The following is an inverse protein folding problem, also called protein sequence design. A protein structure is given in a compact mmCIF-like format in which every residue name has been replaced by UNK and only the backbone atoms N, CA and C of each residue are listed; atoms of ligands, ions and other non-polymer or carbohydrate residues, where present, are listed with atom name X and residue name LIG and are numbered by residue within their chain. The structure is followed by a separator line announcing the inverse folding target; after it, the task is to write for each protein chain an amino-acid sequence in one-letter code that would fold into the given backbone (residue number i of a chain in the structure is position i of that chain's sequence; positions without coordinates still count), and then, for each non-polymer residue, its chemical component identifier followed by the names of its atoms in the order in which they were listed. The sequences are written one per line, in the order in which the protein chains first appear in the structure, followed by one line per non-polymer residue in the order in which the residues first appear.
data_IF_914993569128
#
_entry.id   IF_914993569128
#
_cell.length_a   1.000
_cell.length_b   1.000
_cell.length_c   1.000
_cell.angle_alpha   90.00
_cell.angle_beta   90.00
_cell.angle_gamma   90.00
#
_symmetry.space_group_name_H-M   'P 1'
#
loop_
_entity.id
_entity.type
_entity.pdbx_description
1 polymer ?
#
# COMPACT_ATOMS: atom_id res chain seq x y z
N UNK A 1 -14.91 9.58 -11.74
CA UNK A 1 -13.98 10.08 -12.79
C UNK A 1 -12.99 9.99 -12.06
N UNK A 2 -11.65 10.29 -12.39
CA UNK A 2 -9.99 10.06 -12.08
C UNK A 2 -9.71 12.09 -11.63
N UNK A 3 -9.57 12.17 -10.45
CA UNK A 3 -9.45 13.39 -9.96
C UNK A 3 -8.19 13.17 -9.10
N UNK A 4 -8.10 14.69 -8.96
CA UNK A 4 -6.63 15.03 -8.04
C UNK A 4 -6.96 15.24 -6.86
N UNK A 5 -7.34 14.48 -5.59
CA UNK A 5 -7.92 15.72 -5.09
C UNK A 5 -7.01 15.70 -3.47
N UNK A 6 -7.18 16.93 -2.71
CA UNK A 6 -6.22 17.38 -1.73
C UNK A 6 -5.62 16.26 -0.43
N UNK A 7 -5.25 16.56 0.17
CA UNK A 7 -4.59 15.10 1.63
C UNK A 7 -5.92 16.21 2.54
N UNK A 8 -6.77 15.51 2.87
CA UNK A 8 -7.54 16.46 3.82
C UNK A 8 -8.05 15.56 5.28
N UNK A 9 -6.70 15.13 5.72
CA UNK A 9 -5.79 14.34 6.61
C UNK A 9 -6.79 14.70 7.88
N UNK A 10 -6.88 15.75 8.44
CA UNK A 10 -7.92 16.20 9.34
C UNK A 10 -9.12 15.97 9.12
N UNK A 11 -10.09 16.30 8.14
CA UNK A 11 -11.51 16.01 8.14
C UNK A 11 -11.17 14.29 7.31
N UNK A 12 -10.74 13.41 7.45
CA UNK A 12 -10.26 11.75 7.29
C UNK A 12 -10.89 11.43 8.68
N UNK A 13 -9.69 11.72 9.48
CA UNK A 13 -9.86 11.56 11.10
C UNK A 13 -10.96 11.63 11.46
N UNK A 14 -11.51 12.61 11.36
CA UNK A 14 -12.62 12.98 11.78
C UNK A 14 -13.65 12.54 11.59
N UNK A 15 -13.92 12.02 10.61
CA UNK A 15 -14.80 10.72 9.36
C UNK A 15 -14.59 9.37 10.50
N UNK A 16 -13.14 9.10 10.39
CA UNK A 16 -13.16 7.77 10.76
C UNK A 16 -13.21 7.86 12.92
N UNK A 17 -12.86 8.93 13.48
CA UNK A 17 -12.65 8.99 14.88
C UNK A 17 -13.62 7.91 15.56
N UNK A 18 -15.11 8.24 15.03
CA UNK A 18 -16.09 7.36 16.07
C UNK A 18 -16.06 5.32 15.63
N UNK A 19 -14.93 5.28 14.41
CA UNK A 19 -15.11 3.85 14.49
C UNK A 19 -13.57 3.16 14.47
N UNK A 20 -12.48 3.80 15.10
CA UNK A 20 -11.08 3.91 15.43
C UNK A 20 -11.64 3.14 16.87
N UNK A 21 -10.74 1.52 16.70
CA UNK A 21 -10.66 0.92 18.23
C UNK A 21 -9.46 0.94 18.81
N UNK A 22 -8.53 1.23 18.01
CA UNK A 22 -7.39 1.10 18.83
C UNK A 22 -5.78 1.99 18.75
N UNK A 23 -6.89 3.56 18.42
CA UNK A 23 -5.83 4.76 18.23
C UNK A 23 -4.81 4.71 19.05
N UNK A 24 -3.56 5.55 18.65
CA UNK A 24 -2.25 5.31 19.68
C UNK A 24 -1.80 3.88 19.86
N UNK A 25 -2.09 3.14 19.32
CA UNK A 25 -1.70 1.99 19.58
C UNK A 25 -0.09 1.66 18.44
N UNK A 26 0.75 1.39 19.09
CA UNK A 26 2.50 1.59 18.13
C UNK A 26 2.71 0.55 17.88
N UNK A 27 3.41 0.20 16.35
CA UNK A 27 4.48 -1.32 16.29
C UNK A 27 5.44 -1.79 17.26
N UNK A 28 5.25 -3.34 17.07
CA UNK A 28 6.71 -3.55 17.89
C UNK A 28 7.94 -3.76 17.11
N UNK A 29 7.46 -4.37 15.90
CA UNK A 29 8.54 -4.53 15.20
C UNK A 29 7.91 -4.89 13.43
N UNK A 30 7.66 -3.52 12.90
CA UNK A 30 6.60 -3.35 11.79
C UNK A 30 7.66 -3.82 10.75
N UNK A 31 7.36 -4.30 9.28
CA UNK A 31 7.57 -3.82 8.25
C UNK A 31 7.10 -2.74 7.35
N UNK A 32 7.79 -1.87 6.25
CA UNK A 32 6.86 -1.10 5.07
C UNK A 32 6.76 -2.19 4.18
N UNK A 33 5.17 -2.56 3.88
CA UNK A 33 4.76 -2.64 2.61
C UNK A 33 4.52 -1.20 1.42
N UNK A 34 5.53 -1.06 0.80
CA UNK A 34 4.91 -0.32 -0.52
C UNK A 34 3.94 -0.67 -1.48
N UNK A 35 3.12 -0.54 -1.33
CA UNK A 35 2.45 -1.17 -2.55
C UNK A 35 2.48 -0.61 -3.81
N UNK A 36 2.49 -1.10 -4.95
CA UNK A 36 2.46 -0.53 -6.30
C UNK A 36 2.26 0.48 -6.83
N UNK A 37 3.52 1.25 -6.56
CA UNK A 37 4.04 2.45 -6.46
C UNK A 37 5.49 2.60 -8.24
N UNK A 38 4.14 2.16 -8.49
CA UNK A 38 4.84 1.85 -10.10
C UNK A 38 4.19 2.98 -11.37
N UNK A 39 5.34 3.12 -12.44
CA UNK A 39 4.92 3.49 -13.73
C UNK A 39 3.47 3.90 -13.97
N UNK A 40 2.91 2.21 -14.05
CA UNK A 40 1.31 2.42 -14.46
C UNK A 40 0.60 3.32 -13.98
N UNK A 41 0.77 3.06 -12.33
CA UNK A 41 -0.29 4.27 -11.67
C UNK A 41 -0.18 5.61 -11.83
N UNK A 42 1.33 5.92 -12.59
CA UNK A 42 1.77 7.45 -12.61
C UNK A 42 1.45 7.90 -13.93
N UNK A 43 1.47 7.07 -14.95
CA UNK A 43 1.57 7.43 -16.69
C UNK A 43 -0.31 8.04 -17.12
N UNK A 44 -0.11 9.49 -16.77
CA UNK A 44 -1.70 9.98 -17.47
C UNK A 44 -2.01 9.16 -18.21
N UNK A 45 -1.46 8.47 -19.80
CA UNK A 45 -2.26 7.80 -20.88
C UNK A 45 -2.27 6.23 -19.89
N UNK A 46 -1.86 6.09 -18.81
CA UNK A 46 -2.69 5.16 -18.54
C UNK A 46 -4.26 4.64 -17.98
N UNK A 47 -5.33 3.65 -18.20
CA UNK A 47 -6.22 3.65 -17.83
C UNK A 47 -6.38 3.72 -16.52
N UNK A 48 -5.34 3.05 -15.51
CA UNK A 48 -5.11 3.59 -13.89
C UNK A 48 -4.62 4.38 -13.60
N UNK A 49 -3.95 5.22 -14.07
CA UNK A 49 -3.55 6.38 -13.30
C UNK A 49 -4.38 7.60 -12.43
N UNK A 50 -3.26 7.75 -11.69
CA UNK A 50 -4.02 7.84 -10.30
C UNK A 50 -3.22 9.30 -10.09
N UNK A 51 -4.06 10.66 -10.41
CA UNK A 51 -3.45 11.75 -10.10
C UNK A 51 -2.69 12.23 -8.69
N UNK A 52 -3.26 11.90 -7.62
CA UNK A 52 -3.17 11.79 -6.79
C UNK A 52 -1.67 11.22 -5.87
N UNK A 53 -1.69 10.14 -6.54
CA UNK A 53 -0.02 10.03 -6.68
C UNK A 53 0.94 10.32 -6.03
N UNK A 54 0.91 11.66 -7.44
CA UNK A 54 2.22 12.56 -6.92
C UNK A 54 2.20 13.41 -5.92
N UNK A 55 1.23 13.22 -4.71
CA UNK A 55 1.14 13.97 -3.39
C UNK A 55 1.41 13.05 -2.49
N UNK A 56 1.36 12.21 -2.69
CA UNK A 56 1.60 11.06 -1.64
C UNK A 56 3.34 10.45 -1.31
N UNK A 57 3.89 10.74 -2.79
CA UNK A 57 4.76 10.29 -2.80
C UNK A 57 6.43 10.85 -2.00
N UNK A 58 5.80 12.41 -1.51
CA UNK A 58 7.04 12.78 -0.92
C UNK A 58 6.65 11.94 0.92
N UNK A 59 5.62 11.46 1.24
CA UNK A 59 5.14 10.89 2.65
C UNK A 59 6.01 9.04 2.31
N UNK A 60 5.20 8.71 1.39
CA UNK A 60 6.10 7.69 1.05
C UNK A 60 7.52 7.34 1.24
N UNK A 61 8.10 8.19 0.32
CA UNK A 61 9.42 9.04 0.38
C UNK A 61 9.90 8.66 2.10
N UNK A 62 9.44 9.64 2.77
CA UNK A 62 9.86 9.90 4.44
C UNK A 62 9.84 8.63 5.14
N UNK A 63 9.27 7.63 4.68
CA UNK A 63 8.68 6.45 5.08
C UNK A 63 9.87 5.34 5.26
N UNK A 64 9.82 5.29 3.87
CA UNK A 64 11.11 4.63 3.05
C UNK A 64 12.61 5.03 3.79
N UNK A 65 12.82 6.43 4.34
CA UNK A 65 13.80 7.21 4.96
C UNK A 65 13.83 6.33 6.27
N UNK A 66 12.54 6.57 6.61
CA UNK A 66 13.00 6.01 8.50
C UNK A 66 12.77 4.71 8.38
N UNK A 67 12.55 3.77 7.97
CA UNK A 67 12.53 2.31 8.08
C UNK A 67 13.94 2.21 7.42
N UNK A 68 14.31 2.21 6.71
CA UNK A 68 16.02 2.14 6.25
C UNK A 68 16.82 2.51 7.01
N UNK A 69 16.73 3.67 7.80
CA UNK A 69 18.01 4.48 9.37
C UNK A 69 17.15 3.51 10.54
N UNK A 70 16.59 2.43 10.25
CA UNK A 70 16.17 1.53 11.56
C UNK A 70 16.29 0.91 11.15
N UNK A 71 16.96 -0.05 9.63
CA UNK A 71 17.26 -1.36 9.23
C UNK A 71 16.02 -2.05 9.65
N UNK A 72 15.17 -1.79 9.28
CA UNK A 72 13.66 -2.68 9.38
C UNK A 72 13.13 -2.72 7.83
N UNK A 73 12.74 -4.20 8.00
CA UNK A 73 12.16 -4.44 6.61
C UNK A 73 11.42 -4.00 6.09
N UNK A 74 11.73 -3.38 4.66
CA UNK A 74 11.24 -2.96 3.17
C UNK A 74 10.49 -3.72 2.38
N UNK A 75 9.62 -3.94 1.94
CA UNK A 75 8.90 -4.93 0.63
C UNK A 75 8.19 -4.09 -0.11
N UNK A 76 8.74 -4.62 -1.31
CA UNK A 76 8.06 -3.65 -2.60
C UNK A 76 7.28 -4.40 -3.31
N UNK A 77 6.20 -4.10 -3.83
CA UNK A 77 5.23 -5.03 -4.48
C UNK A 77 5.33 -3.91 -6.12
N UNK A 78 4.84 -4.54 -7.20
CA UNK A 78 4.30 -4.88 -8.23
C UNK A 78 3.47 -5.34 -8.95
N UNK A 79 2.62 -4.78 -9.47
CA UNK A 79 1.28 -5.55 -10.31
C UNK A 79 1.56 -6.07 -11.76
N UNK A 80 1.91 -6.92 -12.33
CA UNK A 80 2.00 -7.53 -13.61
C UNK A 80 2.01 -9.22 -13.52
N UNK A 81 2.00 -9.56 -14.68
CA UNK A 81 1.25 -10.60 -15.10
C UNK A 81 3.15 -11.19 -15.94
N UNK A 82 2.70 -13.04 -15.92
CA UNK A 82 3.58 -13.25 -16.84
C UNK A 82 3.36 -13.80 -18.07
N UNK A 83 4.30 -13.85 -19.30
CA UNK A 83 3.43 -14.75 -20.51
C UNK A 83 2.70 -15.99 -20.03
N UNK A 84 1.72 -16.32 -20.74
CA UNK A 84 0.88 -17.44 -20.79
C UNK A 84 0.20 -17.77 -19.29
N UNK A 85 0.37 -16.93 -18.29
CA UNK A 85 -0.42 -16.80 -16.78
C UNK A 85 -1.70 -16.99 -17.26
N UNK A 86 -3.15 -17.48 -16.54
CA UNK A 86 -4.44 -17.13 -16.31
C UNK A 86 -4.36 -15.91 -15.50
N UNK A 87 -5.30 -15.11 -16.35
CA UNK A 87 -5.29 -13.68 -15.54
C UNK A 87 -7.17 -13.95 -14.81
N UNK A 88 -7.71 -14.92 -15.09
CA UNK A 88 -8.97 -15.36 -14.03
C UNK A 88 -9.93 -14.28 -14.26
N UNK A 89 -10.37 -13.68 -13.31
CA UNK A 89 -11.06 -12.80 -12.93
C UNK A 89 -10.67 -11.02 -13.12
N UNK A 90 -9.16 -11.03 -13.05
CA UNK A 90 -9.05 -9.84 -13.19
C UNK A 90 -8.73 -9.86 -14.54
N UNK A 91 -8.08 -10.58 -15.11
CA UNK A 91 -8.60 -10.18 -16.98
C UNK A 91 -9.82 -10.30 -17.45
N UNK A 92 -11.01 -10.67 -16.89
CA UNK A 92 -12.13 -10.32 -17.49
C UNK A 92 -12.57 -8.92 -16.78
N UNK A 93 -11.80 -8.61 -15.93
CA UNK A 93 -12.48 -7.10 -15.09
C UNK A 93 -11.89 -5.65 -15.61
N UNK A 94 -10.51 -6.25 -15.78
CA UNK A 94 -9.78 -5.12 -16.24
C UNK A 94 -9.15 -5.33 -17.51
N UNK A 95 -9.39 -4.64 -18.54
CA UNK A 95 -9.35 -4.53 -19.95
C UNK A 95 -7.50 -4.53 -20.64
N UNK A 96 -7.04 -3.88 -19.82
CA UNK A 96 -5.17 -3.73 -20.01
C UNK A 96 -4.87 -4.33 -18.54
N UNK A 97 -3.66 -4.59 -18.98
CA UNK A 97 -2.57 -5.57 -18.16
C UNK A 97 -1.38 -5.52 -18.04
N UNK A 98 -0.75 -4.93 -17.32
CA UNK A 98 0.76 -5.20 -17.01
C UNK A 98 1.57 -5.88 -16.94
N UNK A 99 2.65 -6.18 -18.15
CA UNK A 99 3.12 -7.81 -18.06
C UNK A 99 4.74 -7.13 -17.49
N UNK A 100 5.20 -8.56 -17.14
CA UNK A 100 6.48 -8.36 -16.50
C UNK A 100 7.88 -8.05 -17.09
N UNK A 101 8.40 -7.20 -17.21
CA UNK A 101 9.33 -6.46 -17.98
C UNK A 101 9.25 -5.17 -18.86
N UNK A 102 7.80 -5.01 -18.91
CA UNK A 102 7.80 -3.63 -19.24
C UNK A 102 8.06 -2.39 -18.46
N UNK A 103 8.35 -1.10 -19.22
CA UNK A 103 8.90 -0.20 -18.18
C UNK A 103 7.55 0.36 -17.40
N UNK A 104 6.61 0.08 -17.86
CA UNK A 104 4.76 0.83 -16.58
C UNK A 104 5.08 -0.58 -15.23
N UNK A 105 5.47 -1.25 -15.57
CA UNK A 105 5.72 -2.25 -14.35
C UNK A 105 6.99 -1.80 -13.26
N UNK A 106 7.70 -1.36 -13.56
CA UNK A 106 9.08 -0.49 -12.79
C UNK A 106 8.17 0.76 -11.81
N UNK A 107 9.24 0.58 -10.81
CA UNK A 107 8.70 1.27 -9.83
C UNK A 107 9.20 2.73 -9.73
N UNK A 108 8.44 3.84 -9.07
CA UNK A 108 8.70 5.16 -9.26
C UNK A 108 10.01 5.19 -8.17
N UNK A 109 10.47 4.72 -7.04
CA UNK A 109 11.06 4.60 -6.37
C UNK A 109 12.02 3.42 -6.26
N UNK A 110 13.36 3.37 -6.41
CA UNK A 110 14.21 2.38 -6.32
C UNK A 110 14.44 1.96 -5.11
N UNK A 111 14.02 0.49 -4.80
CA UNK A 111 14.61 -0.55 -4.00
C UNK A 111 16.16 0.06 -3.60
N UNK A 112 16.25 -0.41 -2.56
CA UNK A 112 18.00 -0.50 -2.18
C UNK A 112 18.05 -1.75 -1.90
N UNK A 113 19.43 -2.39 -2.27
CA UNK A 113 20.20 -3.70 -2.59
C UNK A 113 19.78 -4.44 -0.79
N UNK A 114 19.10 -5.44 -0.92
CA UNK A 114 18.66 -6.34 -0.18
C UNK A 114 17.12 -6.34 0.34
N UNK A 115 16.31 -4.40 0.01
CA UNK A 115 15.10 -5.01 -0.11
C UNK A 115 14.19 -5.67 -0.78
N UNK A 116 13.32 -6.50 -0.46
CA UNK A 116 12.38 -7.25 -1.10
C UNK A 116 11.45 -6.83 -2.04
N UNK A 117 11.46 -7.47 -3.34
CA UNK A 117 11.06 -7.07 -4.35
C UNK A 117 9.63 -7.90 -4.20
N UNK A 118 8.59 -8.07 -4.81
CA UNK A 118 7.32 -8.72 -4.93
C UNK A 118 6.33 -8.54 -6.13
N UNK A 119 6.34 -9.38 -7.29
CA UNK A 119 5.59 -9.19 -7.89
C UNK A 119 3.99 -9.93 -7.78
N UNK A 120 3.39 -9.42 -8.06
CA UNK A 120 1.90 -9.92 -7.65
C UNK A 120 1.09 -9.90 -8.50
N UNK A 121 0.02 -10.53 -9.13
CA UNK A 121 -0.86 -10.96 -10.16
C UNK A 121 -2.31 -10.38 -10.14
N UNK A 122 -2.28 -10.01 -8.50
CA UNK A 122 -4.01 -9.72 -7.82
C UNK A 122 -3.80 -8.43 -7.01
N UNK A 123 -4.52 -7.84 -6.57
CA UNK A 123 -4.88 -6.83 -5.85
C UNK A 123 -3.94 -7.53 -4.16
N UNK A 124 -4.30 -8.86 -3.30
CA UNK A 124 -3.47 -8.74 -2.35
C UNK A 124 -1.75 -8.76 -2.59
N UNK A 125 -1.28 -8.57 -2.23
CA UNK A 125 0.37 -8.87 -1.80
C UNK A 125 0.97 -9.99 -1.07
N UNK A 126 -0.32 -10.85 -0.66
CA UNK A 126 0.25 -11.93 -0.34
C UNK A 126 -0.79 -13.11 -1.10
N UNK A 127 -1.53 -12.93 -1.93
CA UNK A 127 -2.00 -13.67 -2.97
C UNK A 127 -0.90 -14.74 -4.17
N UNK A 128 -0.68 -15.68 -4.12
CA UNK A 128 0.00 -16.42 -4.52
C UNK A 128 1.34 -15.85 -4.78
N UNK A 129 2.08 -15.30 -3.53
CA UNK A 129 3.15 -14.87 -3.21
C UNK A 129 3.87 -15.57 -2.02
N UNK A 130 5.38 -15.49 -1.58
CA UNK A 130 6.03 -15.89 -0.25
C UNK A 130 6.30 -14.20 0.42
N UNK A 131 5.37 -13.53 0.38
CA UNK A 131 5.09 -12.74 1.30
C UNK A 131 4.90 -12.97 2.93
N UNK A 132 4.09 -13.84 3.60
CA UNK A 132 4.22 -14.47 4.45
C UNK A 132 5.01 -15.43 5.30
N UNK A 133 5.40 -15.87 4.46
CA UNK A 133 6.85 -16.46 4.67
C UNK A 133 7.93 -15.47 5.23
N UNK A 134 8.21 -14.73 4.40
CA UNK A 134 9.22 -13.81 4.38
C UNK A 134 9.11 -13.41 5.86
N UNK A 135 7.91 -12.69 5.64
CA UNK A 135 7.59 -11.83 6.97
C UNK A 135 7.62 -12.45 8.12
N UNK A 136 7.32 -13.69 8.38
CA UNK A 136 7.39 -14.25 9.22
C UNK A 136 8.96 -15.17 9.77
N UNK A 137 9.93 -14.91 8.53
CA UNK A 137 10.71 -15.29 8.97
C UNK A 137 12.21 -14.43 9.56
N UNK A 138 11.26 -12.92 9.33
CA UNK A 138 11.83 -11.59 9.32
C UNK A 138 11.44 -11.63 10.87
N UNK A 139 10.72 -12.23 11.90
CA UNK A 139 10.12 -12.06 12.98
C UNK A 139 9.02 -10.82 13.10
N UNK A 140 8.56 -10.50 11.99
CA UNK A 140 7.78 -9.09 11.94
C UNK A 140 6.13 -9.57 12.42
N UNK A 141 5.54 -8.66 12.81
CA UNK A 141 4.60 -8.89 13.52
C UNK A 141 3.38 -7.86 13.19
N UNK A 142 3.99 -6.75 12.82
CA UNK A 142 3.26 -5.41 12.28
C UNK A 142 3.60 -5.22 10.57
N UNK A 143 2.93 -4.67 9.98
CA UNK A 143 2.64 -3.68 8.35
C UNK A 143 2.27 -2.74 8.73
N UNK A 144 3.13 -1.95 7.66
CA UNK A 144 2.57 -0.74 7.71
C UNK A 144 2.89 -0.68 6.01
N UNK A 145 1.53 0.05 5.78
CA UNK A 145 0.88 -0.30 4.18
C UNK A 145 0.65 1.63 3.82
N UNK A 146 1.92 1.76 2.64
CA UNK A 146 1.47 2.62 1.70
C UNK A 146 1.62 2.40 0.24
N UNK A 147 0.98 3.23 -0.42
CA UNK A 147 1.60 3.07 -1.83
C UNK A 147 -0.19 3.23 -2.58
N UNK A 148 -0.56 2.48 -3.45
CA UNK A 148 -1.76 2.48 -4.84
C UNK A 148 -2.27 1.21 -4.79
N UNK A 149 -3.58 0.99 -5.26
CA UNK A 149 -4.68 2.27 -5.07
C UNK A 149 -5.38 1.88 -3.61
N UNK A 150 -5.92 2.90 -2.81
CA UNK A 150 -6.10 2.62 -1.28
C UNK A 150 -7.35 1.57 -1.58
N UNK A 151 -8.20 1.56 -2.13
CA UNK A 151 -9.34 1.01 -1.76
C UNK A 151 -9.24 -0.60 -3.03
N UNK A 152 -7.90 -0.75 -3.71
CA UNK A 152 -8.33 -2.18 -3.78
C UNK A 152 -6.60 -2.97 -3.53
N UNK A 153 -5.39 -2.98 -3.98
CA UNK A 153 -4.38 -3.70 -3.81
C UNK A 153 -4.26 -3.11 -2.04
N UNK A 154 -4.10 -1.79 -1.81
CA UNK A 154 -3.76 -1.46 -0.70
C UNK A 154 -4.60 -2.12 0.52
N UNK A 155 -6.23 -2.02 0.11
CA UNK A 155 -7.02 -2.06 1.09
C UNK A 155 -7.14 -4.07 1.16
N UNK A 156 -7.40 -4.57 0.09
CA UNK A 156 -6.98 -5.78 -0.15
C UNK A 156 -6.11 -6.49 0.90
N UNK A 157 -4.49 -6.23 0.73
CA UNK A 157 -3.31 -6.36 1.06
C UNK A 157 -3.57 -6.15 2.14
N UNK A 158 -4.16 -5.09 3.54
CA UNK A 158 -4.20 -4.67 4.39
C UNK A 158 -5.18 -5.61 5.46
N UNK A 159 -6.77 -6.42 5.02
CA UNK A 159 -7.51 -7.39 5.00
C UNK A 159 -7.28 -8.74 5.07
N UNK A 160 -6.27 -9.20 3.92
CA UNK A 160 -5.33 -10.30 4.18
C UNK A 160 -4.38 -10.16 4.88
N UNK A 161 -3.37 -9.34 5.61
CA UNK A 161 -2.76 -9.31 6.49
C UNK A 161 -3.34 -9.46 7.78
N UNK A 162 -4.31 -8.91 8.03
CA UNK A 162 -5.20 -8.88 9.42
C UNK A 162 -5.52 -10.93 9.67
N UNK A 163 -6.26 -10.72 8.43
CA UNK A 163 -6.88 -12.49 8.43
C UNK A 163 -5.74 -13.47 8.62
N UNK A 164 -4.60 -13.04 8.48
CA UNK A 164 -2.91 -13.56 8.84
C UNK A 164 -2.50 -13.54 10.14
N UNK A 165 -2.72 -12.77 10.82
CA UNK A 165 -2.69 -12.50 11.91
C UNK A 165 -1.68 -11.46 12.06
N UNK A 166 -1.13 -10.49 11.31
CA UNK A 166 -0.48 -9.36 11.23
C UNK A 166 -1.02 -8.27 11.71
N UNK A 167 -0.61 -7.57 12.97
CA UNK A 167 -1.30 -5.90 12.98
C UNK A 167 -1.43 -4.89 11.99
N UNK A 168 -2.20 -3.89 11.56
CA UNK A 168 -1.75 -3.73 10.37
C UNK A 168 -2.34 -2.03 10.72
N UNK A 169 -1.28 -1.20 10.16
CA UNK A 169 -1.23 0.05 10.35
C UNK A 169 -1.24 0.68 8.87
N UNK A 170 -2.30 1.50 8.74
CA UNK A 170 -2.12 1.90 6.98
C UNK A 170 -2.36 3.29 6.90
N UNK A 171 -1.21 4.01 6.36
CA UNK A 171 -0.51 5.24 6.35
C UNK A 171 -1.74 6.04 5.47
N UNK A 172 -2.82 6.86 6.04
CA UNK A 172 -3.44 7.58 5.59
C UNK A 172 -2.86 8.62 4.71
N UNK A 173 -2.44 9.57 4.78
CA UNK A 173 -1.53 10.41 3.90
C UNK A 173 -0.48 9.76 2.77
N UNK A 174 -0.49 8.86 3.07
CA UNK A 174 1.00 7.53 1.91
C UNK A 174 -0.01 6.59 1.30
N UNK A 175 -1.20 6.92 1.15
CA UNK A 175 -2.16 6.12 -0.14
C UNK A 175 -2.77 7.07 -1.24
N UNK A 176 -3.00 6.30 -2.25
CA UNK A 176 -4.30 7.31 -2.86
C UNK A 176 -4.64 6.43 -3.68
N UNK A 177 -5.96 6.75 -4.49
CA UNK A 177 -6.57 6.17 -5.45
C UNK A 177 -7.34 7.32 -6.56
N UNK A 178 -7.93 6.60 -7.51
CA UNK A 178 -8.80 7.63 -8.04
C UNK A 178 -9.68 9.11 -8.08
N UNK A 179 -10.05 8.93 -6.68
CA UNK A 179 -10.89 10.09 -6.28
C UNK A 179 -10.70 9.87 -4.66
N UNK A 180 -11.37 11.10 -3.67
CA UNK A 180 -11.76 11.27 -2.20
C UNK A 180 -12.38 9.82 -1.47
N UNK A 181 -13.88 9.57 -2.60
CA UNK A 181 -14.66 8.90 -1.80
C UNK A 181 -14.56 7.46 -2.08
N UNK A 182 -13.84 6.89 -2.43
CA UNK A 182 -13.14 5.73 -2.65
C UNK A 182 -11.84 5.54 -2.00
N UNK A 183 -11.05 6.47 -1.64
CA UNK A 183 -9.87 6.62 -0.60
C UNK A 183 -10.96 6.45 0.99
N UNK A 184 -11.93 7.82 1.29
CA UNK A 184 -12.32 7.73 2.46
C UNK A 184 -13.02 6.36 2.40
N UNK A 185 -14.00 5.53 1.51
CA UNK A 185 -14.78 4.66 1.81
C UNK A 185 -13.49 3.72 2.70
N UNK A 186 -12.43 3.20 2.01
CA UNK A 186 -11.36 2.38 2.55
C UNK A 186 -11.53 2.74 3.81
N UNK A 187 -10.72 4.20 4.39
CA UNK A 187 -10.29 4.53 5.71
C UNK A 187 -11.54 3.92 6.37
N UNK A 188 -12.60 4.21 6.60
CA UNK A 188 -13.43 3.63 7.15
C UNK A 188 -14.21 2.66 7.52
N UNK A 189 -14.00 1.86 6.45
CA UNK A 189 -14.26 -0.08 6.68
C UNK A 189 -12.62 -0.65 7.19
N UNK A 190 -11.87 -0.04 7.04
CA UNK A 190 -10.19 -0.44 7.58
C UNK A 190 -10.27 -0.17 9.47
N UNK A 191 -10.80 1.33 9.49
CA UNK A 191 -10.55 1.83 10.94
C UNK A 191 -11.59 1.11 11.58
N UNK A 192 -12.79 0.84 11.10
CA UNK A 192 -13.63 -0.17 12.06
C UNK A 192 -13.15 -1.94 11.97
N UNK A 193 -12.58 -2.18 11.76
CA UNK A 193 -12.30 -3.61 11.34
C UNK A 193 -11.12 -5.01 11.51
N UNK A 194 -10.05 -3.68 11.18
CA UNK A 194 -8.80 -3.93 10.05
C UNK A 194 -7.45 -3.46 10.33
N UNK A 195 -7.49 -2.33 10.53
CA UNK A 195 -6.25 -1.61 10.74
C UNK A 195 -6.41 -0.22 12.03
N UNK A 196 -5.35 0.17 12.35
CA UNK A 196 -4.93 1.63 13.14
C UNK A 196 -4.41 2.39 12.01
N UNK A 197 -5.58 3.41 11.55
CA UNK A 197 -5.45 4.49 10.97
C UNK A 197 -4.56 5.62 11.55
N UNK A 198 -3.13 5.45 10.54
CA UNK A 198 -2.01 6.74 11.39
C UNK A 198 -1.50 7.88 10.09
N UNK A 199 -1.14 8.65 10.20
CA UNK A 199 0.10 9.45 9.33
C UNK A 199 1.71 8.92 9.34
N UNK A 200 1.91 9.80 7.75
CA UNK A 200 3.29 9.54 8.12
C UNK A 200 4.07 10.13 9.21
N UNK A 201 3.68 11.65 9.70
CA UNK A 201 4.46 11.75 11.00
C UNK A 201 4.49 11.07 12.17
N UNK A 202 3.03 10.83 12.37
CA UNK A 202 3.07 9.86 13.50
C UNK A 202 4.00 8.56 13.32
N UNK A 203 3.89 7.56 11.99
CA UNK A 203 4.79 6.76 11.81
C UNK A 203 6.30 6.62 12.31
N UNK A 204 6.89 8.42 11.84
CA UNK A 204 8.18 8.49 11.54
C UNK A 204 8.68 8.95 13.41
N UNK A 205 7.55 9.38 14.33
CA UNK A 205 7.82 9.66 15.51
C UNK A 205 7.97 8.39 16.15
N UNK A 206 7.51 7.65 15.83
CA UNK A 206 7.49 6.17 16.19
C UNK A 206 9.51 4.99 15.85
N UNK A 207 9.44 5.50 14.72
CA UNK A 207 11.11 5.32 14.25
C UNK A 207 11.74 6.22 15.20
N UNK A 208 11.73 7.04 15.34
CA UNK A 208 12.58 8.35 16.34
C UNK A 208 13.12 7.74 17.45
#
# INVERSE_FOLDING_TARGET
MKEKYPLRVEEWKKKIEKYERHRGRKPSFPALLVVDVQKFFFSPDSHAYIPSLSLVLPNINKLLQGFRKKNLPVVFTYYAWKEGEDKGSMGRWWKDAVMEGEERAKPLVAPHRGEKILRKPHYSAFYKTDLEEYLKDKGVKDVVICGVMTHLCCETTARDAFMRGFDVYFVMDATATFNEELHLSSLLTLSHGFAVMVETEEVIRWLS
#
